data_IF_399225512743
#
_entry.id   IF_399225512743
#
_cell.length_a   1.000
_cell.length_b   1.000
_cell.length_c   1.000
_cell.angle_alpha   90.00
_cell.angle_beta   90.00
_cell.angle_gamma   90.00
#
_symmetry.space_group_name_H-M   'P 1'
#
loop_
_entity.id
_entity.type
_entity.pdbx_description
1 polymer ?
#
# COMPACT_ATOMS: atom_id res chain seq x y z
N UNK A 1 15.55 1.84 10.74
CA UNK A 1 14.74 1.77 9.15
C UNK A 1 13.37 2.40 9.24
N UNK A 2 13.07 3.07 8.07
CA UNK A 2 11.82 3.95 8.11
C UNK A 2 11.21 3.37 6.54
N UNK A 3 9.98 4.06 6.25
CA UNK A 3 9.21 3.87 5.14
C UNK A 3 10.11 4.34 3.85
N UNK A 4 11.22 5.69 4.10
CA UNK A 4 12.01 5.84 3.21
C UNK A 4 12.45 4.99 2.16
N UNK A 5 12.90 4.29 3.22
CA UNK A 5 14.14 3.36 2.69
C UNK A 5 13.55 2.38 1.92
N UNK A 6 12.00 1.94 2.11
CA UNK A 6 11.32 0.97 1.24
C UNK A 6 10.93 1.33 0.15
N UNK A 7 10.78 2.88 -0.14
CA UNK A 7 10.51 3.61 -1.44
C UNK A 7 11.56 3.38 -2.36
N UNK A 8 12.89 3.77 -1.54
CA UNK A 8 13.86 4.04 -1.99
C UNK A 8 14.59 2.47 -3.09
N UNK A 9 14.21 1.67 -2.46
CA UNK A 9 14.18 0.23 -2.76
C UNK A 9 13.37 -0.31 -4.16
N UNK A 10 12.06 -0.18 -3.33
CA UNK A 10 11.19 -0.53 -4.55
C UNK A 10 10.55 0.74 -5.80
N UNK A 11 10.97 1.95 -5.39
CA UNK A 11 10.82 3.13 -6.28
C UNK A 11 8.95 3.74 -5.75
N UNK A 12 9.13 4.82 -6.20
CA UNK A 12 8.32 5.88 -5.66
C UNK A 12 6.64 5.87 -6.78
N UNK A 13 6.77 5.02 -7.50
CA UNK A 13 6.11 4.81 -8.84
C UNK A 13 4.47 4.48 -8.32
N UNK A 14 3.54 5.21 -8.06
CA UNK A 14 1.91 4.52 -7.71
C UNK A 14 1.38 4.82 -8.65
N UNK A 15 0.66 3.95 -8.76
CA UNK A 15 -1.13 3.60 -9.93
C UNK A 15 -1.83 4.50 -9.43
N UNK A 16 -2.65 4.99 -10.19
CA UNK A 16 -3.71 5.90 -9.29
C UNK A 16 -5.22 5.39 -10.35
N UNK A 17 -6.11 5.68 -9.52
CA UNK A 17 -7.45 5.85 -10.13
C UNK A 17 -8.01 6.56 -9.98
N UNK A 18 -8.59 7.18 -11.18
CA UNK A 18 -9.77 8.41 -10.89
C UNK A 18 -11.30 7.60 -9.85
N UNK A 19 -11.42 8.45 -9.07
CA UNK A 19 -13.36 8.26 -8.66
C UNK A 19 -14.06 8.30 -9.16
N UNK A 20 -14.49 9.21 -11.00
CA UNK A 20 -14.96 8.97 -11.68
C UNK A 20 -14.72 7.65 -12.57
N UNK A 21 -13.69 6.57 -12.21
CA UNK A 21 -13.70 5.92 -13.80
C UNK A 21 -14.94 5.19 -13.06
N UNK A 22 -14.97 3.94 -13.84
CA UNK A 22 -15.85 2.72 -13.79
C UNK A 22 -15.34 1.48 -12.85
N UNK A 23 -15.88 0.92 -12.19
CA UNK A 23 -15.57 0.14 -11.28
C UNK A 23 -14.75 -1.72 -12.23
N UNK A 24 -15.47 -1.48 -13.03
CA UNK A 24 -14.57 -2.47 -14.26
C UNK A 24 -13.73 -2.30 -14.72
N UNK A 25 -13.28 -0.82 -14.96
CA UNK A 25 -12.06 -0.42 -15.85
C UNK A 25 -10.86 -0.66 -14.19
N UNK A 26 -11.41 -0.25 -13.31
CA UNK A 26 -10.52 -0.88 -11.85
C UNK A 26 -10.53 -1.97 -11.87
N UNK A 27 -11.38 -2.82 -11.88
CA UNK A 27 -11.17 -4.33 -11.64
C UNK A 27 -10.16 -4.37 -12.90
N UNK A 28 -9.63 -4.19 -14.18
CA UNK A 28 -8.98 -4.41 -15.13
C UNK A 28 -7.78 -4.10 -14.60
N UNK A 29 -7.16 -3.06 -13.92
CA UNK A 29 -5.88 -2.11 -13.86
C UNK A 29 -5.63 -2.74 -12.91
N UNK A 30 -6.76 -3.38 -11.14
CA UNK A 30 -6.06 -4.25 -10.47
C UNK A 30 -5.05 -5.65 -11.26
N UNK A 31 -5.94 -6.50 -12.15
CA UNK A 31 -5.30 -7.30 -12.30
C UNK A 31 -4.35 -7.27 -13.70
N UNK A 32 -3.89 -6.36 -14.61
CA UNK A 32 -3.20 -5.82 -15.01
C UNK A 32 -1.61 -5.20 -14.26
N UNK A 33 -1.78 -4.52 -13.18
CA UNK A 33 -1.04 -4.49 -12.62
C UNK A 33 -0.55 -5.27 -11.49
N UNK A 34 -1.63 -6.53 -11.41
CA UNK A 34 -1.53 -7.33 -10.70
C UNK A 34 -1.14 -6.79 -8.81
N UNK A 35 -1.92 -5.89 -8.44
CA UNK A 35 -1.74 -5.67 -6.95
C UNK A 35 -3.39 -5.88 -6.59
N UNK A 36 -3.69 -6.32 -5.29
CA UNK A 36 -4.80 -6.16 -4.32
C UNK A 36 -5.23 -4.56 -4.22
N UNK A 37 -4.70 -3.57 -4.47
CA UNK A 37 -5.42 -2.67 -4.32
C UNK A 37 -4.62 -0.98 -4.95
N UNK A 38 -5.38 -0.43 -5.15
CA UNK A 38 -5.16 0.83 -5.28
C UNK A 38 -5.40 2.24 -5.04
N UNK A 39 -4.27 3.11 -5.33
CA UNK A 39 -4.75 4.86 -4.69
C UNK A 39 -6.22 4.92 -5.49
N UNK A 40 -7.27 5.78 -4.71
CA UNK A 40 -7.94 6.47 -5.41
C UNK A 40 -7.46 8.06 -5.62
N UNK A 41 -6.32 8.86 -6.25
CA UNK A 41 -6.22 10.31 -6.31
C UNK A 41 -6.30 11.08 -7.63
N UNK A 42 -6.82 12.28 -7.16
CA UNK A 42 -6.56 13.44 -8.39
C UNK A 42 -5.38 13.96 -8.71
N UNK A 43 -5.85 14.57 -10.03
CA UNK A 43 -4.73 15.27 -10.88
C UNK A 43 -3.50 15.78 -10.12
N UNK A 44 -3.65 16.55 -9.00
CA UNK A 44 -3.46 17.07 -8.28
C UNK A 44 -2.40 16.58 -7.39
N UNK A 45 -2.66 14.50 -7.32
CA UNK A 45 -2.16 13.69 -6.27
C UNK A 45 -2.85 13.58 -4.81
N UNK A 46 -3.60 14.13 -4.82
CA UNK A 46 -4.38 14.70 -3.48
C UNK A 46 -5.12 13.24 -3.35
N UNK A 47 -4.79 12.48 -2.27
CA UNK A 47 -5.65 11.42 -2.23
C UNK A 47 -7.03 11.55 -1.61
N UNK A 48 -7.99 10.52 -2.63
CA UNK A 48 -9.80 10.80 -2.18
C UNK A 48 -10.08 9.65 -1.73
N UNK A 49 -9.31 8.43 -1.91
CA UNK A 49 -9.39 7.12 -1.05
C UNK A 49 -8.57 5.80 -1.43
N UNK A 50 -9.55 4.71 -0.85
CA UNK A 50 -8.23 3.53 -1.63
C UNK A 50 -9.28 1.85 -2.42
N UNK A 51 -9.12 1.83 -3.09
CA UNK A 51 -10.22 0.71 -3.77
C UNK A 51 -9.51 -0.46 -3.83
N UNK A 52 -9.74 -1.97 -2.71
CA UNK A 52 -9.39 -2.93 -3.24
C UNK A 52 -10.01 -4.21 -3.69
N UNK A 53 -10.13 -5.28 -4.18
CA UNK A 53 -10.46 -6.48 -4.43
C UNK A 53 -11.36 -6.86 -3.55
N UNK A 54 -10.80 -6.19 -2.23
CA UNK A 54 -11.97 -7.15 -0.89
C UNK A 54 -13.94 -5.94 -1.25
N UNK A 55 -13.63 -4.75 -1.60
CA UNK A 55 -13.92 -3.65 -1.52
C UNK A 55 -15.27 -4.09 -2.91
N UNK A 56 -14.68 -4.73 -4.05
CA UNK A 56 -15.03 -5.21 -5.53
C UNK A 56 -16.11 -6.22 -4.94
N UNK A 57 -15.54 -7.35 -4.71
CA UNK A 57 -15.72 -8.51 -4.46
C UNK A 57 -17.66 -8.44 -3.19
N UNK A 58 -16.82 -7.48 -2.34
CA UNK A 58 -18.19 -7.07 -1.43
C UNK A 58 -19.28 -6.24 -2.25
N UNK A 59 -19.16 -5.53 -2.96
CA UNK A 59 -20.04 -4.99 -3.87
C UNK A 59 -20.60 -5.72 -4.82
N UNK A 60 -20.06 -6.52 -5.29
CA UNK A 60 -20.71 -7.66 -6.38
C UNK A 60 -21.25 -8.70 -5.48
N UNK A 61 -21.12 -8.93 -4.56
CA UNK A 61 -21.95 -10.15 -3.74
C UNK A 61 -23.34 -9.68 -3.05
N UNK A 62 -23.09 -8.03 -2.71
CA UNK A 62 -24.34 -7.40 -2.15
C UNK A 62 -25.44 -6.98 -3.10
N UNK A 63 -24.85 -6.81 -4.08
CA UNK A 63 -25.20 -5.74 -5.24
C UNK A 63 -25.46 -6.25 -6.82
N UNK A 64 -24.91 -7.23 -7.13
CA UNK A 64 -24.94 -8.25 -8.18
C UNK A 64 -23.42 -7.61 -9.05
N UNK A 65 -23.46 -8.17 -10.47
CA UNK A 65 -22.65 -7.55 -11.95
C UNK A 65 -22.79 -5.90 -11.85
N UNK A 66 -24.12 -5.51 -12.01
CA UNK A 66 -24.46 -4.11 -11.75
C UNK A 66 -23.41 -3.18 -11.32
N UNK A 67 -22.81 -3.72 -9.95
CA UNK A 67 -21.56 -2.93 -9.04
C UNK A 67 -20.54 -2.30 -10.04
N UNK A 68 -20.36 -3.30 -10.95
CA UNK A 68 -18.95 -2.99 -11.90
C UNK A 68 -19.58 -1.94 -13.00
N UNK A 69 -20.34 -1.58 -13.13
CA UNK A 69 -21.07 -0.31 -13.40
C UNK A 69 -20.65 1.26 -12.99
N UNK A 70 -20.95 0.88 -11.52
CA UNK A 70 -20.73 2.17 -10.65
C UNK A 70 -19.44 2.70 -11.09
N UNK A 71 -19.23 4.39 -10.38
CA UNK A 71 -17.94 4.84 -10.10
C UNK A 71 -17.19 4.12 -9.25
N UNK A 72 -15.82 4.51 -9.48
CA UNK A 72 -14.99 4.01 -8.42
C UNK A 72 -15.38 4.65 -6.88
N UNK A 73 -15.54 5.74 -6.61
CA UNK A 73 -16.01 6.63 -5.84
C UNK A 73 -17.30 6.22 -5.23
N UNK A 74 -17.69 5.20 -5.75
CA UNK A 74 -18.86 4.34 -4.78
C UNK A 74 -18.76 3.31 -4.11
N UNK A 75 -17.71 2.89 -4.20
CA UNK A 75 -17.07 1.67 -3.60
C UNK A 75 -15.59 2.24 -2.75
N UNK A 76 -15.01 2.77 -2.95
CA UNK A 76 -13.75 3.08 -2.42
C UNK A 76 -13.70 3.28 -1.11
N UNK A 77 -12.84 3.50 0.02
CA UNK A 77 -12.66 3.26 0.84
C UNK A 77 -12.39 4.98 1.17
N UNK A 78 -12.86 5.86 1.69
CA UNK A 78 -12.93 7.35 1.68
C UNK A 78 -11.77 7.57 3.21
N UNK A 79 -12.01 7.00 4.12
CA UNK A 79 -11.37 7.12 5.26
C UNK A 79 -10.02 6.25 5.32
N UNK A 80 -8.52 6.72 4.23
CA UNK A 80 -7.71 6.24 3.95
C UNK A 80 -6.37 6.74 4.84
N UNK A 81 -6.16 5.46 5.92
CA UNK A 81 -5.18 5.64 6.82
C UNK A 81 -3.95 5.65 6.15
N UNK A 82 -2.74 6.82 6.22
CA UNK A 82 -1.39 6.68 5.56
C UNK A 82 -0.54 6.75 6.28
N UNK A 83 0.64 6.91 5.61
CA UNK A 83 1.54 6.99 6.66
C UNK A 83 3.06 8.03 6.13
N UNK A 84 4.04 8.08 6.38
CA UNK A 84 4.76 9.22 6.26
C UNK A 84 5.68 8.75 5.79
N UNK A 85 7.29 9.08 5.31
CA UNK A 85 8.50 8.39 5.06
C UNK A 85 9.56 8.28 6.24
N UNK A 86 9.04 9.11 6.98
CA UNK A 86 9.88 9.13 8.07
C UNK A 86 9.36 8.40 9.11
N UNK A 87 8.41 7.42 8.93
CA UNK A 87 7.47 6.38 9.93
C UNK A 87 8.60 5.33 10.12
N UNK A 88 8.87 4.94 11.14
CA UNK A 88 9.51 4.09 11.48
C UNK A 88 8.81 2.42 11.27
N UNK A 89 9.83 1.20 10.62
CA UNK A 89 9.12 -0.03 10.42
C UNK A 89 8.15 -0.59 10.88
N UNK A 90 9.16 -0.51 12.38
CA UNK A 90 7.93 -0.73 13.60
C UNK A 90 6.89 -0.81 14.02
N UNK A 91 6.25 0.77 13.38
CA UNK A 91 5.50 1.67 14.02
C UNK A 91 4.11 0.63 12.54
N UNK A 92 4.98 1.02 11.19
CA UNK A 92 4.18 0.83 10.51
C UNK A 92 3.54 -0.70 10.56
N UNK A 93 4.73 -1.69 10.87
CA UNK A 93 4.05 -2.58 11.68
C UNK A 93 2.47 -2.95 12.31
N UNK A 94 2.65 -1.97 13.29
CA UNK A 94 1.28 -1.91 14.39
C UNK A 94 0.41 -1.21 13.63
N UNK A 95 0.55 -0.58 12.62
CA UNK A 95 -0.79 0.15 12.51
C UNK A 95 -1.60 -1.17 11.39
N UNK A 96 -0.69 -1.20 10.16
CA UNK A 96 -1.13 -2.04 9.42
C UNK A 96 -1.77 -3.75 10.24
N UNK A 97 -1.13 -4.07 11.26
CA UNK A 97 -1.73 -5.38 12.28
C UNK A 97 -2.95 -4.84 12.90
N UNK A 98 -2.83 -3.40 13.54
CA UNK A 98 -4.48 -3.03 14.49
C UNK A 98 -5.26 -2.75 13.28
N UNK A 99 -5.32 -2.10 12.28
CA UNK A 99 -6.21 -1.71 11.40
C UNK A 99 -6.62 -2.49 10.18
N UNK A 100 -5.82 -4.02 10.10
CA UNK A 100 -5.79 -5.15 9.41
C UNK A 100 -5.40 -4.46 8.07
N UNK A 101 -5.07 -3.50 7.96
CA UNK A 101 -4.56 -2.70 6.39
C UNK A 101 -3.47 -3.71 5.84
N UNK A 102 -3.44 -3.88 4.37
CA UNK A 102 -2.58 -5.04 3.78
C UNK A 102 -1.61 -3.61 2.87
N UNK A 103 -2.19 -2.84 2.48
CA UNK A 103 -1.49 -1.33 2.30
C UNK A 103 -1.80 0.04 2.80
N UNK A 104 -0.65 0.82 2.58
CA UNK A 104 -0.84 2.16 2.58
C UNK A 104 -0.05 3.01 2.34
N UNK A 105 -0.98 3.62 1.89
CA UNK A 105 -0.52 5.33 0.98
C UNK A 105 0.46 5.98 2.04
N UNK A 106 1.77 6.60 1.43
CA UNK A 106 2.94 7.34 1.87
C UNK A 106 2.57 8.76 1.13
N UNK A 107 2.08 9.55 2.42
CA UNK A 107 1.68 11.00 2.17
C UNK A 107 3.21 11.63 2.30
N UNK A 108 3.11 13.03 1.09
CA UNK A 108 4.25 14.18 1.46
C UNK A 108 3.66 15.43 1.69
N UNK A 109 3.47 16.15 2.46
CA UNK A 109 2.85 17.75 2.23
C UNK A 109 1.29 17.55 1.86
N UNK A 110 0.75 16.76 2.22
CA UNK A 110 -0.52 16.13 1.71
C UNK A 110 -1.34 15.22 0.76
N UNK A 111 0.04 15.11 -0.48
CA UNK A 111 0.39 14.45 -1.44
C UNK A 111 0.81 13.16 -1.33
N UNK A 112 0.09 12.13 -2.28
CA UNK A 112 0.71 10.67 -2.83
C UNK A 112 1.87 10.99 -3.28
N UNK A 113 2.82 10.33 -2.35
CA UNK A 113 4.25 10.05 -2.09
C UNK A 113 4.59 8.69 -2.74
N UNK A 114 4.01 7.56 -2.43
CA UNK A 114 4.22 6.41 -2.65
C UNK A 114 3.03 5.20 -2.07
N UNK A 115 3.57 4.05 -1.85
CA UNK A 115 2.15 2.86 -1.36
C UNK A 115 2.92 2.17 -1.00
N UNK A 116 2.75 1.51 0.03
CA UNK A 116 3.57 0.76 0.96
C UNK A 116 2.70 -0.79 1.39
N UNK A 117 3.08 -2.28 0.97
CA UNK A 117 2.44 -3.09 1.08
C UNK A 117 2.75 -3.87 2.16
N UNK A 118 1.87 -4.77 3.09
CA UNK A 118 2.50 -5.71 3.44
C UNK A 118 3.44 -6.25 3.21
N UNK A 119 3.84 -7.02 2.28
CA UNK A 119 4.49 -7.67 1.46
C UNK A 119 6.04 -6.93 1.72
N UNK A 120 5.93 -5.23 1.32
CA UNK A 120 7.23 -4.97 1.51
C UNK A 120 7.50 -4.80 2.99
N UNK A 121 6.62 -4.46 3.55
CA UNK A 121 7.47 -4.64 5.12
C UNK A 121 8.23 -5.72 5.57
N UNK A 122 7.34 -7.29 5.02
CA UNK A 122 7.72 -8.14 5.30
C UNK A 122 9.21 -8.54 4.70
N UNK A 123 9.61 -8.42 3.76
CA UNK A 123 10.70 -8.14 2.50
C UNK A 123 11.70 -7.33 3.38
N UNK A 124 11.49 -6.25 3.81
CA UNK A 124 12.47 -5.27 4.67
C UNK A 124 12.80 -5.88 5.76
N UNK A 125 11.84 -6.06 6.88
CA UNK A 125 11.94 -6.85 7.72
C UNK A 125 12.88 -8.02 8.00
N UNK A 126 13.12 -9.42 7.44
CA UNK A 126 13.96 -10.57 6.91
C UNK A 126 14.93 -9.79 6.13
N UNK A 127 15.02 -9.17 5.56
CA UNK A 127 16.99 -8.35 4.94
C UNK A 127 17.31 -7.51 6.44
N UNK A 128 16.91 -7.06 7.26
CA UNK A 128 16.99 -6.25 8.44
C UNK A 128 17.64 -7.31 9.65
N UNK A 129 17.12 -8.49 10.24
CA UNK A 129 17.23 -9.77 10.66
C UNK A 129 18.54 -10.03 9.76
N UNK A 130 18.53 -10.52 8.61
CA UNK A 130 19.81 -11.25 7.86
C UNK A 130 20.78 -10.24 8.36
N UNK A 131 20.93 -9.24 8.11
CA UNK A 131 21.93 -8.08 8.12
C UNK A 131 22.43 -8.62 10.01
N UNK A 132 21.41 -8.74 10.89
CA UNK A 132 21.75 -8.53 11.83
C UNK A 132 23.02 -9.35 12.42
N UNK A 133 21.57 -11.04 12.08
CA UNK A 133 22.72 -12.10 12.06
C UNK A 133 23.97 -11.87 11.44
N UNK A 134 24.19 -11.72 10.37
CA UNK A 134 25.76 -11.58 9.73
C UNK A 134 26.78 -10.73 10.69
N UNK A 135 26.03 -9.36 11.20
CA UNK A 135 27.31 -8.87 11.78
C UNK A 135 27.36 -9.43 13.10
N UNK A 136 26.44 -9.82 13.68
CA UNK A 136 26.65 -10.58 15.18
C UNK A 136 27.84 -11.94 14.74
N UNK A 137 27.72 -12.65 13.61
CA UNK A 137 28.73 -13.94 12.89
C UNK A 137 30.06 -13.13 12.63
N UNK A 138 29.84 -11.32 12.24
CA UNK A 138 31.51 -11.12 11.62
C UNK A 138 31.82 -10.79 13.25
N UNK A 139 31.28 -10.13 13.67
CA UNK A 139 31.87 -9.58 15.14
C UNK A 139 32.59 -11.03 15.97
N UNK A 140 31.51 -12.27 16.25
CA UNK A 140 32.20 -13.69 16.56
C UNK A 140 33.47 -13.79 16.03
N UNK A 141 33.17 -14.04 15.07
CA UNK A 141 34.70 -14.58 14.27
C UNK A 141 35.60 -13.66 14.53
N UNK A 142 35.16 -11.90 14.16
CA UNK A 142 36.42 -11.23 14.55
C UNK A 142 37.22 -11.01 15.76
N UNK A 143 36.11 -11.20 16.97
CA UNK A 143 36.72 -11.22 18.44
C UNK A 143 37.94 -12.65 18.80
N UNK A 144 37.69 -13.69 17.75
CA UNK A 144 38.31 -15.01 18.20
C UNK A 144 39.67 -14.74 17.92
#
# INVERSE_FOLDING_TARGET
MSVARILEEKGSDVFTLSEDASVLDAVRELGDHKVGAMVVADADRTIKGILSERDVVGAVAKRGVGALSEPVSALMTRNVVTCTEDMAINTLMELMTKGRFRHLPVERDGKLAGIVSIGDVVKRRIAEIEQEAAEIRHYITSSA
#
